data_IF_147094638182
#
_entry.id   IF_147094638182
#
_cell.length_a   1.000
_cell.length_b   1.000
_cell.length_c   1.000
_cell.angle_alpha   90.00
_cell.angle_beta   90.00
_cell.angle_gamma   90.00
#
_symmetry.space_group_name_H-M   'P 1'
#
loop_
_entity.id
_entity.type
_entity.pdbx_description
1 polymer ?
#
# COMPACT_ATOMS: atom_id res chain seq x y z
N UNK A 1 -9.10 3.78 -0.98
CA UNK A 1 -9.97 4.92 -0.67
C UNK A 1 -10.40 5.45 -2.45
N UNK A 2 -9.57 5.57 -3.50
CA UNK A 2 -10.07 6.60 -4.52
C UNK A 2 -11.13 5.61 -5.08
N UNK A 3 -10.88 4.89 -5.19
CA UNK A 3 -11.67 3.91 -6.70
C UNK A 3 -12.43 2.70 -5.26
N UNK A 4 -12.97 2.84 -4.05
CA UNK A 4 -13.71 2.08 -3.06
C UNK A 4 -14.98 1.56 -3.48
N UNK A 5 -15.57 2.64 -3.58
CA UNK A 5 -17.03 2.59 -4.08
C UNK A 5 -17.31 2.38 -5.41
N UNK A 6 -16.99 2.61 -6.30
CA UNK A 6 -16.75 2.16 -7.34
C UNK A 6 -16.89 0.60 -7.72
N UNK A 7 -15.73 0.38 -7.17
CA UNK A 7 -15.54 -1.32 -7.34
C UNK A 7 -16.30 -2.26 -6.68
N UNK A 8 -16.82 -1.39 -5.51
CA UNK A 8 -18.12 -2.25 -4.40
C UNK A 8 -19.22 -2.09 -5.31
N UNK A 9 -19.72 -0.35 -5.89
CA UNK A 9 -20.83 -0.48 -6.24
C UNK A 9 -21.17 -2.02 -8.11
N UNK A 10 -19.73 -1.46 -8.66
CA UNK A 10 -19.69 -1.65 -9.51
C UNK A 10 -19.19 -3.29 -10.23
N UNK A 11 -18.42 -3.95 -9.47
CA UNK A 11 -17.43 -4.89 -9.75
C UNK A 11 -17.90 -5.99 -8.46
N UNK A 12 -18.20 -5.46 -7.07
CA UNK A 12 -19.42 -6.36 -6.36
C UNK A 12 -20.86 -6.62 -6.16
N UNK A 13 -21.54 -5.36 -6.85
CA UNK A 13 -22.94 -5.45 -6.62
C UNK A 13 -23.85 -5.10 -5.86
N UNK A 14 -22.85 -4.39 -4.84
CA UNK A 14 -23.79 -3.91 -3.82
C UNK A 14 -24.60 -2.52 -4.21
N UNK A 15 -25.61 -2.56 -3.71
CA UNK A 15 -26.49 -0.96 -3.64
C UNK A 15 -25.75 0.06 -3.14
N UNK A 16 -26.39 0.85 -3.71
CA UNK A 16 -25.48 2.65 -4.01
C UNK A 16 -25.40 2.89 -2.12
N UNK A 17 -26.23 2.85 -1.34
CA UNK A 17 -26.15 3.12 -0.29
C UNK A 17 -25.23 1.97 0.75
N UNK A 18 -25.35 0.65 0.21
CA UNK A 18 -24.21 -0.32 1.01
C UNK A 18 -23.31 -0.08 0.66
N UNK A 19 -22.54 0.23 -0.89
CA UNK A 19 -21.53 0.79 -1.18
C UNK A 19 -20.80 1.95 -0.74
N UNK A 20 -21.61 3.25 -0.16
CA UNK A 20 -20.99 3.76 0.40
C UNK A 20 -20.87 3.57 2.38
N UNK A 21 -21.41 2.99 2.58
CA UNK A 21 -21.36 2.14 3.85
C UNK A 21 -20.11 1.46 4.30
N UNK A 22 -20.06 0.61 2.90
CA UNK A 22 -18.61 -0.31 2.80
C UNK A 22 -17.44 0.66 2.74
N UNK A 23 -17.53 1.67 1.77
CA UNK A 23 -16.16 2.74 2.01
C UNK A 23 -15.84 3.48 3.80
N UNK A 24 -17.08 3.78 4.30
CA UNK A 24 -16.75 3.81 5.60
C UNK A 24 -16.12 3.22 6.37
N UNK A 25 -16.74 2.03 6.31
CA UNK A 25 -16.09 0.96 7.20
C UNK A 25 -14.51 0.50 6.90
N UNK A 26 -14.05 0.95 5.58
CA UNK A 26 -12.83 1.05 4.92
C UNK A 26 -11.98 2.12 5.68
N UNK A 27 -12.52 2.91 5.31
CA UNK A 27 -11.85 4.50 6.13
C UNK A 27 -12.00 4.35 7.87
N UNK A 28 -12.51 3.61 8.28
CA UNK A 28 -12.80 3.55 10.11
C UNK A 28 -11.94 2.47 10.29
N UNK A 29 -11.69 1.21 9.59
CA UNK A 29 -10.94 0.23 9.64
C UNK A 29 -9.15 1.04 9.30
N UNK A 30 -8.94 1.90 8.39
CA UNK A 30 -7.76 2.25 8.29
C UNK A 30 -7.36 3.29 9.12
N UNK A 31 -8.14 4.13 10.35
CA UNK A 31 -7.80 4.71 11.35
C UNK A 31 -7.55 3.95 12.21
N UNK A 32 -7.79 2.34 12.86
CA UNK A 32 -7.94 1.56 13.38
C UNK A 32 -6.39 0.84 13.35
N UNK A 33 -6.30 0.62 11.92
CA UNK A 33 -4.81 -0.29 11.52
C UNK A 33 -3.71 0.97 11.63
N UNK A 34 -4.02 2.21 11.63
CA UNK A 34 -3.48 3.11 11.55
C UNK A 34 -2.65 3.29 13.01
N UNK A 35 -3.91 3.64 14.45
CA UNK A 35 -3.40 3.48 15.73
C UNK A 35 -2.27 2.06 16.18
N UNK A 36 -3.03 0.92 15.37
CA UNK A 36 -2.13 -0.33 15.99
C UNK A 36 -0.66 -0.33 15.21
N UNK A 37 -0.53 0.29 14.06
CA UNK A 37 0.81 0.35 13.41
C UNK A 37 1.67 1.02 14.39
N UNK A 38 1.28 2.22 14.65
CA UNK A 38 2.27 3.20 15.59
C UNK A 38 2.71 2.71 17.01
N UNK A 39 1.79 1.51 17.35
CA UNK A 39 2.07 0.60 18.45
C UNK A 39 3.76 -0.35 17.85
N UNK A 40 2.63 -1.18 16.86
CA UNK A 40 3.79 -1.96 16.41
C UNK A 40 5.22 -1.62 15.69
N UNK A 41 5.63 -0.32 15.15
CA UNK A 41 6.62 0.14 14.52
C UNK A 41 7.87 0.62 15.44
N UNK A 42 7.35 0.65 16.50
CA UNK A 42 8.38 1.13 17.87
C UNK A 42 9.12 -0.17 18.21
N UNK A 43 7.83 -1.62 18.36
CA UNK A 43 8.70 -2.79 18.48
C UNK A 43 8.76 -4.02 17.40
N UNK A 44 8.48 -3.60 16.18
CA UNK A 44 8.84 -4.56 15.52
C UNK A 44 10.16 -4.04 14.43
N UNK A 45 10.50 -2.63 14.25
CA UNK A 45 11.08 -2.01 13.40
C UNK A 45 10.89 -1.78 11.63
N UNK A 46 11.38 -0.65 10.96
CA UNK A 46 10.47 -0.18 10.18
C UNK A 46 11.01 -0.60 9.04
N UNK A 47 12.21 -1.59 9.00
CA UNK A 47 12.80 -2.06 7.43
C UNK A 47 11.41 -3.59 7.22
N UNK A 48 11.60 -4.21 8.57
CA UNK A 48 10.72 -5.39 8.42
C UNK A 48 9.34 -4.92 8.69
N UNK A 49 8.62 -4.26 8.92
CA UNK A 49 7.39 -3.83 9.15
C UNK A 49 6.65 -3.34 7.35
N UNK A 50 7.60 -2.62 6.78
CA UNK A 50 8.11 -2.51 5.51
C UNK A 50 7.92 -3.35 4.48
N UNK A 51 8.60 -4.30 4.76
CA UNK A 51 8.64 -5.91 3.87
C UNK A 51 7.21 -6.59 4.05
N UNK A 52 6.75 -6.78 5.43
CA UNK A 52 5.62 -7.01 5.56
C UNK A 52 4.46 -7.05 4.58
N UNK A 53 4.53 -5.21 4.83
CA UNK A 53 3.06 -4.64 4.65
C UNK A 53 3.23 -4.67 2.46
N UNK A 54 4.60 -4.89 2.21
CA UNK A 54 4.74 -4.64 0.84
C UNK A 54 4.76 -6.06 0.32
N UNK A 55 5.06 -6.86 0.90
CA UNK A 55 4.94 -8.62 0.91
C UNK A 55 3.03 -8.56 0.97
N UNK A 56 2.04 -8.27 1.84
CA UNK A 56 0.81 -8.55 2.00
C UNK A 56 -0.03 -7.88 0.88
N UNK A 57 0.53 -6.26 0.77
CA UNK A 57 -0.08 -5.63 -0.73
C UNK A 57 0.10 -6.94 -2.03
N UNK A 58 1.29 -6.89 -2.11
CA UNK A 58 1.70 -7.76 -3.08
C UNK A 58 0.94 -8.69 -3.27
N UNK A 59 0.76 -10.38 -2.62
CA UNK A 59 0.19 -11.31 -2.28
C UNK A 59 -1.24 -10.83 -2.58
N UNK A 60 -1.99 -10.16 -1.55
CA UNK A 60 -3.46 -9.59 -2.06
C UNK A 60 -3.58 -9.18 -3.88
N UNK A 61 -2.25 -8.47 -3.99
CA UNK A 61 -2.81 -7.77 -5.57
C UNK A 61 -3.04 -9.47 -7.28
N UNK A 62 -2.32 -10.35 -6.57
CA UNK A 62 -2.25 -11.15 -7.02
C UNK A 62 -3.40 -12.62 -6.65
N UNK A 63 -3.94 -12.45 -5.49
CA UNK A 63 -5.18 -13.17 -4.89
C UNK A 63 -6.32 -12.25 -5.91
N UNK A 64 -5.99 -10.99 -5.64
CA UNK A 64 -7.40 -10.75 -6.56
C UNK A 64 -7.62 -10.29 -7.90
N UNK A 65 -6.54 -10.95 -8.78
CA UNK A 65 -6.35 -10.87 -10.32
C UNK A 65 -7.05 -12.35 -10.11
N UNK A 66 -6.77 -13.49 -9.45
CA UNK A 66 -7.20 -14.43 -9.79
C UNK A 66 -8.81 -14.82 -9.33
N UNK A 67 -9.44 -13.90 -8.33
CA UNK A 67 -10.17 -13.90 -7.99
C UNK A 67 -11.25 -12.91 -8.83
N UNK A 68 -10.96 -11.98 -9.03
CA UNK A 68 -11.29 -11.42 -10.34
C UNK A 68 -11.95 -12.54 -11.69
N UNK A 69 -11.14 -13.01 -12.45
CA UNK A 69 -10.64 -14.52 -13.17
C UNK A 69 -11.63 -15.01 -12.71
N UNK A 70 -12.09 -15.68 -11.55
CA UNK A 70 -13.44 -17.10 -11.28
C UNK A 70 -14.29 -15.76 -11.17
N UNK A 71 -14.32 -14.73 -10.57
CA UNK A 71 -15.75 -13.66 -11.19
C UNK A 71 -16.54 -13.74 -12.05
N UNK A 72 -15.60 -13.45 -13.27
CA UNK A 72 -15.72 -13.73 -14.80
C UNK A 72 -16.33 -15.00 -15.65
N UNK A 73 -15.95 -16.02 -14.83
CA UNK A 73 -16.20 -17.39 -14.97
C UNK A 73 -17.75 -17.61 -14.46
N UNK A 74 -18.50 -16.80 -13.88
CA UNK A 74 -19.72 -17.22 -13.30
C UNK A 74 -19.61 -17.63 -11.56
N UNK A 75 -18.87 -17.64 -10.86
CA UNK A 75 -18.47 -18.55 -9.65
C UNK A 75 -18.57 -16.92 -8.66
N UNK A 76 -19.91 -16.50 -7.87
CA UNK A 76 -20.43 -16.12 -7.22
C UNK A 76 -20.01 -15.76 -5.67
N UNK A 77 -19.33 -17.07 -5.36
CA UNK A 77 -18.87 -16.46 -4.10
C UNK A 77 -17.02 -15.73 -4.31
N UNK A 78 -16.71 -15.56 -5.51
CA UNK A 78 -15.28 -14.45 -5.69
C UNK A 78 -15.42 -13.77 -5.55
N UNK A 79 -16.77 -12.78 -6.10
CA UNK A 79 -16.94 -11.60 -5.62
C UNK A 79 -16.71 -11.29 -4.05
N UNK A 80 -17.04 -12.14 -2.95
CA UNK A 80 -16.73 -11.97 -1.85
C UNK A 80 -15.60 -11.79 -1.56
N UNK A 81 -14.65 -12.61 -2.04
CA UNK A 81 -13.15 -12.96 -2.16
C UNK A 81 -12.40 -11.64 -2.47
N UNK A 82 -13.06 -10.99 -3.29
CA UNK A 82 -12.47 -9.95 -3.88
C UNK A 82 -12.17 -8.39 -3.14
N UNK A 83 -13.46 -8.58 -2.15
CA UNK A 83 -13.75 -7.89 -1.19
C UNK A 83 -13.11 -7.90 0.27
N UNK A 84 -12.64 -9.11 0.49
CA UNK A 84 -11.81 -9.73 1.57
C UNK A 84 -10.49 -9.34 1.10
N UNK A 85 -9.62 -9.44 -0.34
CA UNK A 85 -8.24 -9.20 -0.09
C UNK A 85 -8.42 -7.64 -0.24
N UNK A 86 -9.11 -6.72 -1.17
CA UNK A 86 -9.19 -5.18 -1.26
C UNK A 86 -9.02 -4.58 0.44
N UNK A 87 -9.74 -5.72 1.31
CA UNK A 87 -9.82 -4.67 2.86
C UNK A 87 -8.43 -5.46 3.28
N UNK A 88 -7.62 -6.72 3.25
CA UNK A 88 -6.04 -6.68 3.28
C UNK A 88 -5.72 -6.25 2.93
N UNK A 89 -5.55 -6.12 1.55
CA UNK A 89 -4.49 -4.91 0.73
C UNK A 89 -4.22 -3.72 1.87
N UNK A 90 -5.47 -3.12 1.96
CA UNK A 90 -5.54 -1.81 3.03
C UNK A 90 -5.17 -1.62 3.97
N UNK A 91 -5.23 -2.82 5.17
CA UNK A 91 -4.47 -3.30 6.21
C UNK A 91 -2.97 -3.32 5.99
N UNK A 92 -2.79 -4.13 5.15
CA UNK A 92 -0.99 -4.21 4.97
C UNK A 92 -0.39 -3.23 4.36
N UNK A 93 -1.35 -2.30 3.76
CA UNK A 93 -0.86 -0.81 3.50
C UNK A 93 -0.37 0.00 5.20
N UNK A 94 -1.61 0.47 5.27
CA UNK A 94 -1.28 1.04 6.67
C UNK A 94 -0.79 0.09 7.78
N UNK A 95 -0.09 -0.85 7.55
CA UNK A 95 1.25 -1.53 8.44
C UNK A 95 2.27 -1.14 7.82
N UNK A 96 2.46 -0.90 6.81
CA UNK A 96 3.76 -0.42 6.12
C UNK A 96 3.89 0.89 5.42
N UNK A 97 3.59 0.89 3.88
CA UNK A 97 3.52 2.21 3.27
C UNK A 97 2.79 3.62 3.57
N UNK A 98 1.67 3.28 4.71
CA UNK A 98 1.19 4.18 4.82
C UNK A 98 1.52 5.55 6.09
N UNK A 99 2.41 4.71 6.95
CA UNK A 99 3.15 5.50 8.13
C UNK A 99 5.00 5.73 7.57
N UNK A 100 5.23 4.56 7.21
CA UNK A 100 6.92 4.64 7.80
C UNK A 100 7.50 5.32 6.65
N UNK A 101 7.21 5.91 5.33
CA UNK A 101 8.22 6.51 4.80
C UNK A 101 8.17 7.68 5.32
N UNK A 102 7.24 8.42 5.61
CA UNK A 102 7.23 10.11 6.50
C UNK A 102 7.89 9.48 7.54
N UNK A 103 7.94 8.40 8.46
CA UNK A 103 9.30 8.26 9.26
C UNK A 103 10.37 8.45 8.91
N UNK A 104 10.64 7.47 7.93
CA UNK A 104 12.00 7.16 7.11
C UNK A 104 12.66 8.41 6.48
N UNK A 105 12.20 9.55 6.02
CA UNK A 105 12.61 10.82 5.91
C UNK A 105 12.93 11.43 6.54
N UNK A 106 12.70 11.49 8.62
CA UNK A 106 12.84 12.20 9.17
C UNK A 106 13.85 11.60 10.65
N UNK A 107 14.41 9.81 9.92
CA UNK A 107 15.26 9.15 10.70
C UNK A 107 16.66 8.73 9.61
N UNK A 108 16.76 8.93 8.38
CA UNK A 108 17.85 8.67 7.23
C UNK A 108 18.18 10.49 7.49
N UNK A 109 17.62 11.25 7.26
CA UNK A 109 18.48 12.78 6.89
C UNK A 109 18.91 13.48 8.50
N UNK A 110 20.10 14.10 8.17
CA UNK A 110 20.48 15.39 8.95
C UNK A 110 19.59 16.36 9.18
N UNK A 111 19.29 17.05 10.35
CA UNK A 111 18.38 18.09 10.70
C UNK A 111 18.36 19.30 9.29
N UNK A 112 19.40 19.21 8.90
CA UNK A 112 19.82 20.87 8.10
C UNK A 112 19.32 19.93 6.21
N UNK A 113 18.97 19.24 6.56
CA UNK A 113 19.04 18.24 5.02
C UNK A 113 17.22 17.64 4.97
N UNK A 114 16.76 17.90 5.95
CA UNK A 114 15.05 16.88 6.47
C UNK A 114 14.32 18.22 5.62
N UNK A 115 14.33 19.53 5.45
CA UNK A 115 13.41 20.13 4.58
C UNK A 115 13.33 19.47 2.93
N UNK A 116 14.71 19.41 2.64
CA UNK A 116 14.83 19.48 0.78
C UNK A 116 14.46 17.43 0.83
N UNK A 117 14.82 16.77 1.45
CA UNK A 117 14.25 15.80 1.44
C UNK A 117 12.95 15.13 1.32
N UNK A 118 11.99 15.99 2.26
CA UNK A 118 10.49 16.15 2.66
C UNK A 118 9.72 16.60 1.44
N UNK A 119 10.24 17.83 0.80
CA UNK A 119 9.72 18.17 -0.58
C UNK A 119 9.87 17.18 -1.09
N UNK A 120 11.27 16.52 -1.61
CA UNK A 120 11.39 15.86 -2.99
C UNK A 120 10.53 14.62 -2.61
N UNK A 121 10.71 14.34 -1.19
CA UNK A 121 9.32 13.12 -1.02
C UNK A 121 8.02 13.07 -1.24
N UNK A 122 7.47 14.08 -1.11
CA UNK A 122 6.40 14.75 -1.13
C UNK A 122 5.92 14.84 -2.35
N UNK A 123 6.68 15.45 -3.46
CA UNK A 123 6.54 15.68 -4.67
C UNK A 123 6.42 14.11 -5.43
N UNK A 124 7.19 13.58 -5.09
CA UNK A 124 6.81 12.17 -5.81
C UNK A 124 5.95 11.48 -5.54
N UNK A 125 5.45 11.39 -4.17
CA UNK A 125 4.61 10.89 -3.29
C UNK A 125 3.25 11.37 -4.21
N UNK A 126 3.01 12.60 -4.53
CA UNK A 126 2.16 13.42 -5.10
C UNK A 126 1.92 13.11 -6.38
N UNK A 127 2.75 13.20 -6.91
CA UNK A 127 3.12 12.79 -8.03
C UNK A 127 2.74 11.76 -8.73
N UNK A 128 2.94 10.59 -7.86
CA UNK A 128 3.02 9.36 -8.35
C UNK A 128 1.20 8.83 -8.07
N UNK A 129 0.64 9.91 -6.96
CA UNK A 129 -0.78 9.62 -6.66
C UNK A 129 -1.37 9.95 -7.93
N UNK A 130 -1.52 11.34 -7.98
CA UNK A 130 -1.65 11.50 -9.74
C UNK A 130 -1.62 10.83 -10.38
N UNK A 131 -0.43 10.44 -11.22
CA UNK A 131 -0.13 9.70 -12.00
C UNK A 131 -1.09 8.32 -12.29
N UNK A 132 -0.94 7.62 -11.17
CA UNK A 132 -1.95 6.10 -10.18
C UNK A 132 -3.54 6.31 -10.82
N UNK A 133 -3.71 7.89 -10.49
CA UNK A 133 -5.34 8.42 -10.04
C UNK A 133 -5.63 8.38 -12.04
N UNK A 134 -4.98 8.64 -13.09
CA UNK A 134 -5.07 8.94 -14.52
C UNK A 134 -4.88 7.67 -15.19
N UNK A 135 -3.45 6.96 -14.76
CA UNK A 135 -3.78 5.69 -15.40
C UNK A 135 -4.74 4.85 -15.14
N UNK A 136 -5.09 4.43 -13.72
CA UNK A 136 -5.51 3.09 -13.21
C UNK A 136 -7.08 3.04 -14.26
N UNK A 137 -7.78 3.96 -14.65
CA UNK A 137 -8.98 4.01 -15.29
C UNK A 137 -8.51 3.16 -17.03
N UNK A 138 -7.34 3.61 -17.36
CA UNK A 138 -7.11 3.01 -18.83
C UNK A 138 -6.22 1.82 -18.38
N UNK A 139 -5.77 1.82 -17.31
CA UNK A 139 -5.04 -0.02 -17.13
C UNK A 139 -6.39 -0.84 -16.95
N UNK A 140 -7.23 -0.64 -16.53
CA UNK A 140 -8.35 -1.11 -16.15
C UNK A 140 -9.71 -1.38 -17.65
N UNK A 141 -8.64 -0.42 -18.67
CA UNK A 141 -9.65 -0.63 -19.84
C UNK A 141 -9.05 -1.62 -20.91
N UNK A 142 -7.97 -1.18 -20.98
CA UNK A 142 -6.76 -2.18 -21.26
C UNK A 142 -6.89 -4.18 -20.78
N UNK A 143 -6.44 -4.24 -19.57
CA UNK A 143 -5.77 -5.41 -18.91
C UNK A 143 -7.38 -5.67 -18.23
N UNK A 144 -8.32 -5.47 -17.88
CA UNK A 144 -9.37 -5.77 -17.59
C UNK A 144 -9.09 -6.64 -15.85
N UNK A 145 -9.41 -8.18 -15.75
CA UNK A 145 -8.94 -8.76 -14.14
C UNK A 145 -7.52 -8.41 -14.49
N UNK A 146 -6.48 -8.41 -15.03
CA UNK A 146 -5.22 -8.07 -15.00
C UNK A 146 -4.31 -7.40 -14.28
N UNK A 147 -4.96 -6.13 -14.55
CA UNK A 147 -4.66 -4.96 -14.06
C UNK A 147 -3.91 -4.57 -12.45
N UNK A 148 -4.45 -5.67 -11.57
CA UNK A 148 -3.20 -5.78 -10.58
C UNK A 148 -2.36 -6.47 -10.11
N UNK A 149 -1.76 -7.32 -11.64
CA UNK A 149 -0.75 -7.89 -11.54
C UNK A 149 0.76 -6.47 -11.85
N UNK A 150 0.10 -5.49 -12.59
CA UNK A 150 0.73 -4.50 -12.62
C UNK A 150 1.22 -3.93 -11.73
N UNK A 151 0.78 -3.58 -10.58
CA UNK A 151 1.36 -3.13 -9.25
C UNK A 151 1.44 -4.53 -8.45
N UNK A 152 1.22 -5.79 -8.32
CA UNK A 152 1.79 -6.88 -8.08
C UNK A 152 3.74 -6.69 -8.36
N UNK A 153 3.63 -6.43 -9.43
CA UNK A 153 5.25 -6.66 -9.81
C UNK A 153 5.95 -5.05 -9.76
N UNK A 154 5.11 -4.02 -9.40
CA UNK A 154 5.59 -2.66 -9.17
C UNK A 154 6.20 -2.91 -7.66
N UNK A 155 5.33 -3.67 -6.27
CA UNK A 155 5.30 -3.85 -4.90
C UNK A 155 6.61 -4.83 -5.24
N UNK A 156 6.67 -6.01 -5.92
CA UNK A 156 7.74 -6.93 -5.68
C UNK A 156 9.35 -6.20 -5.90
N UNK A 157 9.01 -5.58 -7.28
CA UNK A 157 10.38 -4.67 -7.41
C UNK A 157 10.68 -3.44 -5.98
N UNK A 158 9.99 -2.92 -5.56
CA UNK A 158 9.60 -1.73 -4.24
C UNK A 158 10.20 -2.81 -3.30
N UNK A 159 9.57 -4.37 -2.76
CA UNK A 159 10.05 -4.74 -1.71
C UNK A 159 11.45 -5.67 -1.78
N UNK A 160 11.92 -5.70 -3.37
CA UNK A 160 13.35 -6.28 -3.46
C UNK A 160 14.72 -4.46 -3.22
N UNK A 161 14.00 -3.81 -3.90
CA UNK A 161 14.51 -2.56 -3.48
C UNK A 161 14.84 -2.23 -2.11
N UNK A 162 13.31 -2.38 -1.10
CA UNK A 162 13.69 -1.81 0.64
C UNK A 162 14.26 -3.30 0.96
N UNK A 163 14.50 -4.62 0.73
CA UNK A 163 14.94 -5.62 0.98
C UNK A 163 16.86 -5.12 1.08
N UNK A 164 17.10 -4.74 -0.14
CA UNK A 164 18.53 -4.47 -0.37
C UNK A 164 19.10 -2.85 0.40
N UNK A 165 18.16 -1.70 0.07
CA UNK A 165 19.03 -0.65 0.30
C UNK A 165 18.08 0.39 1.41
N UNK A 166 16.77 -0.14 1.76
CA UNK A 166 16.36 0.35 2.89
C UNK A 166 17.13 -0.20 4.34
N UNK A 167 17.62 0.42 5.24
CA UNK A 167 18.22 0.32 6.78
C UNK A 167 17.39 0.20 7.55
N UNK A 168 17.60 -0.83 8.42
CA UNK A 168 16.59 -0.95 9.59
C UNK A 168 17.01 0.34 10.83
N UNK A 169 16.03 1.62 11.05
CA UNK A 169 16.62 2.86 11.86
C UNK A 169 16.02 2.76 13.40
N UNK A 170 15.24 1.42 13.45
CA UNK A 170 14.92 1.58 14.79
C UNK A 170 15.95 1.43 15.66
N UNK A 171 15.82 2.12 17.19
CA UNK A 171 17.17 2.53 17.64
C UNK A 171 18.67 2.93 17.61
N UNK A 172 18.67 3.16 16.26
CA UNK A 172 19.80 3.86 15.95
C UNK A 172 20.09 5.23 15.41
N UNK A 173 21.44 5.70 15.76
CA UNK A 173 21.12 7.49 15.39
C UNK A 173 21.32 7.34 13.68
N UNK A 174 21.33 8.82 13.17
CA UNK A 174 21.40 8.95 11.78
C UNK A 174 22.64 8.90 11.59
N UNK A 175 23.77 9.33 12.62
CA UNK A 175 24.89 8.50 12.16
C UNK A 175 25.39 7.29 11.66
N UNK A 176 24.83 6.16 12.57
CA UNK A 176 25.14 5.06 12.45
C UNK A 176 24.23 4.42 11.19
N UNK A 177 23.51 4.99 10.75
CA UNK A 177 22.72 4.54 9.73
C UNK A 177 23.82 4.95 8.33
N UNK A 178 24.01 6.76 8.52
CA UNK A 178 24.31 7.05 7.58
C UNK A 178 26.36 5.82 7.23
N UNK A 179 26.26 5.41 7.96
CA UNK A 179 27.35 4.59 8.28
C UNK A 179 27.38 3.67 7.47
N UNK A 180 26.15 2.68 7.91
CA UNK A 180 25.72 1.37 7.03
C UNK A 180 25.55 1.95 5.58
N UNK A 181 25.27 3.20 5.48
CA UNK A 181 24.85 2.93 3.65
C UNK A 181 26.05 3.21 2.77
N UNK A 182 27.15 3.62 3.56
CA UNK A 182 28.31 4.05 2.90
C UNK A 182 28.93 2.42 2.31
N UNK A 183 28.59 1.14 3.12
CA UNK A 183 28.82 -0.26 2.94
C UNK A 183 28.15 -0.69 1.86
#
# INVERSE_FOLDING_TARGET
MFYSTILFYKEVGLSEKSAQGATLGVGAMMVIVSLISTVIIDRTGRRTLLLIGLGGMGSSCVLLTVFMVLKSASYGFAAYLCVVFVITYVVAFGIGLGSIPWFLVHELFMPNAKPKANSIATSFNWGGAFLVGQLFPLMMMALQNYTFLVFAGLLLFFGLFTYKFVPETKHRTVNEIIQQMHH
#
